data_IF_975133031442
#
_entry.id   IF_975133031442
#
_cell.length_a   1.000
_cell.length_b   1.000
_cell.length_c   1.000
_cell.angle_alpha   90.00
_cell.angle_beta   90.00
_cell.angle_gamma   90.00
#
_symmetry.space_group_name_H-M   'P 1'
#
loop_
_entity.id
_entity.type
_entity.pdbx_description
1 polymer ?
#
# COMPACT_ATOMS: atom_id res chain seq x y z
N UNK A 1 -3.41 38.22 13.24
CA UNK A 1 -3.91 36.81 12.02
C UNK A 1 -2.66 36.10 11.71
N UNK A 2 -1.27 36.00 12.26
CA UNK A 2 -0.41 35.53 11.88
C UNK A 2 -0.70 33.98 12.60
N UNK A 3 -0.65 33.87 13.60
CA UNK A 3 -0.99 32.58 14.02
C UNK A 3 -1.76 31.86 13.30
N UNK A 4 -3.26 31.97 13.20
CA UNK A 4 -4.27 31.33 12.21
C UNK A 4 -3.04 31.00 10.55
N UNK A 5 -2.23 31.60 10.02
CA UNK A 5 -1.30 31.67 8.98
C UNK A 5 -0.20 30.00 9.22
N UNK A 6 0.23 30.12 10.48
CA UNK A 6 1.05 29.04 10.38
C UNK A 6 0.01 27.71 10.69
N UNK A 7 -0.65 27.74 11.64
CA UNK A 7 -1.44 26.42 11.36
C UNK A 7 -1.85 25.77 10.34
N UNK A 8 -2.28 26.85 9.23
CA UNK A 8 -2.98 26.18 8.40
C UNK A 8 -1.73 26.05 7.42
N UNK A 9 -0.56 26.38 7.54
CA UNK A 9 0.70 25.98 6.76
C UNK A 9 1.25 24.45 7.05
N UNK A 10 1.52 24.39 8.31
CA UNK A 10 1.36 22.80 9.66
C UNK A 10 0.44 22.09 8.66
N UNK A 11 -0.97 22.45 8.87
CA UNK A 11 -1.78 21.69 8.34
C UNK A 11 -1.78 20.92 6.84
N UNK A 12 -1.17 21.67 5.60
CA UNK A 12 -1.12 21.43 4.19
C UNK A 12 -0.02 20.57 4.24
N UNK A 13 0.94 21.06 5.03
CA UNK A 13 2.11 20.28 4.60
C UNK A 13 2.02 18.33 4.90
N UNK A 14 1.00 18.25 6.27
CA UNK A 14 0.44 17.05 6.22
C UNK A 14 -0.37 16.60 5.67
N UNK A 15 -1.17 17.39 4.88
CA UNK A 15 -2.18 16.62 3.71
C UNK A 15 -1.33 16.36 2.23
N UNK A 16 -0.22 17.39 2.21
CA UNK A 16 0.51 16.43 0.98
C UNK A 16 1.11 15.35 1.03
N UNK A 17 1.84 15.19 2.78
CA UNK A 17 2.51 14.01 2.92
C UNK A 17 1.23 12.75 3.09
N UNK A 18 0.33 12.99 3.04
CA UNK A 18 -0.54 11.68 3.77
C UNK A 18 -1.47 11.37 1.96
N UNK A 19 -1.06 12.47 0.99
CA UNK A 19 -1.77 12.08 -0.09
C UNK A 19 -0.44 11.52 -0.93
N UNK A 20 0.85 11.46 -0.74
CA UNK A 20 2.08 10.82 -0.96
C UNK A 20 2.05 9.19 -0.77
N UNK A 21 1.59 9.02 0.54
CA UNK A 21 1.06 8.10 1.22
C UNK A 21 0.28 7.32 0.79
N UNK A 22 -0.67 8.18 -0.15
CA UNK A 22 -2.39 7.52 -0.30
C UNK A 22 -1.89 6.66 -1.51
N UNK A 23 -1.06 7.65 -2.37
CA UNK A 23 -0.81 7.43 -3.78
C UNK A 23 0.37 5.90 -3.69
N UNK A 24 0.77 5.33 -2.87
CA UNK A 24 1.58 4.57 -2.46
C UNK A 24 1.36 3.57 -1.78
N UNK A 25 -0.36 3.46 -1.07
CA UNK A 25 -0.36 2.65 -0.67
C UNK A 25 -0.97 1.08 -1.00
N UNK A 26 -0.85 1.03 -2.38
CA UNK A 26 -1.50 0.16 -2.75
C UNK A 26 0.17 -0.52 -3.14
N UNK A 27 1.35 -0.05 -3.29
CA UNK A 27 2.86 -0.74 -3.34
C UNK A 27 3.16 -1.15 -1.57
N UNK A 28 2.74 -0.79 -0.64
CA UNK A 28 2.81 -1.18 0.14
C UNK A 28 1.91 -2.70 0.74
N UNK A 29 0.70 -3.05 0.34
CA UNK A 29 -0.33 -3.74 0.08
C UNK A 29 0.67 -5.21 -0.21
N UNK A 30 1.21 -4.72 -1.67
CA UNK A 30 2.12 -5.87 -2.23
C UNK A 30 2.87 -6.50 -1.62
N UNK A 31 3.82 -5.07 -1.29
CA UNK A 31 5.01 -5.72 0.08
C UNK A 31 4.83 -6.48 0.72
N UNK A 32 3.60 -6.28 1.84
CA UNK A 32 2.69 -7.19 2.20
C UNK A 32 3.11 -8.21 2.04
N UNK A 33 2.10 -8.78 0.97
CA UNK A 33 1.73 -9.93 0.28
C UNK A 33 2.97 -10.87 -0.34
N UNK A 34 4.07 -10.33 -0.70
CA UNK A 34 5.20 -10.67 -1.20
C UNK A 34 6.28 -11.11 0.04
N UNK A 35 6.29 -10.56 1.23
CA UNK A 35 6.33 -10.88 2.48
C UNK A 35 6.34 -12.07 3.23
N UNK A 36 4.67 -12.03 2.76
CA UNK A 36 3.52 -13.57 3.36
C UNK A 36 4.06 -14.68 2.39
N UNK A 37 4.12 -14.34 1.35
CA UNK A 37 4.51 -15.96 0.20
C UNK A 37 6.06 -15.90 0.07
N UNK A 38 7.02 -15.23 0.93
CA UNK A 38 7.98 -15.49 0.63
C UNK A 38 8.42 -16.34 2.18
N UNK A 39 7.73 -15.99 3.21
CA UNK A 39 7.94 -17.08 4.72
C UNK A 39 7.02 -18.13 3.88
N UNK A 40 5.80 -18.74 3.71
CA UNK A 40 5.26 -19.86 2.71
C UNK A 40 6.12 -20.60 2.21
N UNK A 41 6.78 -20.02 1.05
CA UNK A 41 8.07 -20.74 0.57
C UNK A 41 8.66 -21.14 1.09
N UNK A 42 9.78 -20.41 1.88
CA UNK A 42 11.10 -20.44 2.66
C UNK A 42 10.69 -21.69 3.53
N UNK A 43 9.44 -21.71 4.00
CA UNK A 43 9.21 -22.54 5.03
C UNK A 43 9.38 -24.39 4.71
N UNK A 44 8.88 -23.67 3.43
CA UNK A 44 8.41 -25.61 2.48
C UNK A 44 7.46 -25.93 2.99
N UNK A 45 6.15 -25.70 4.06
CA UNK A 45 4.98 -25.74 4.15
C UNK A 45 3.84 -25.73 2.93
N UNK A 46 4.89 -25.38 2.19
CA UNK A 46 3.97 -25.12 0.54
C UNK A 46 2.84 -25.84 0.78
N UNK A 47 1.16 -25.56 0.89
CA UNK A 47 0.03 -26.52 0.03
C UNK A 47 -0.46 -25.71 -1.06
N UNK A 48 -0.89 -26.12 -2.40
CA UNK A 48 -1.55 -25.75 -3.26
C UNK A 48 -2.06 -24.50 -3.15
N UNK A 49 -3.19 -24.97 -2.14
CA UNK A 49 -3.61 -23.61 -1.37
C UNK A 49 -3.01 -22.61 -1.17
N UNK A 50 -2.62 -22.41 -0.26
CA UNK A 50 -1.33 -21.57 0.06
C UNK A 50 -1.11 -20.74 -0.76
N UNK A 51 -0.40 -21.50 -1.98
CA UNK A 51 0.21 -20.63 -3.17
C UNK A 51 -0.71 -20.14 -3.83
N UNK A 52 -1.51 -20.27 -4.20
CA UNK A 52 -2.67 -19.86 -4.63
C UNK A 52 -3.42 -18.99 -4.40
N UNK A 53 -3.41 -18.64 -2.82
CA UNK A 53 -4.17 -17.70 -2.13
C UNK A 53 -3.13 -16.83 -1.97
N UNK A 54 -2.30 -16.84 -1.78
CA UNK A 54 -0.86 -15.66 -1.51
C UNK A 54 -0.65 -14.93 -3.09
N UNK A 55 -1.04 -15.95 -4.22
CA UNK A 55 -0.73 -15.54 -5.30
C UNK A 55 -2.05 -14.30 -5.96
N UNK A 56 -3.13 -14.80 -5.43
CA UNK A 56 -4.12 -14.08 -5.22
C UNK A 56 -4.45 -13.31 -4.98
N UNK A 57 -3.43 -12.67 -3.56
CA UNK A 57 -3.31 -11.77 -2.96
C UNK A 57 -2.34 -10.94 -3.45
N UNK A 58 -1.31 -11.10 -4.14
CA UNK A 58 -0.63 -10.16 -4.65
C UNK A 58 -0.94 -9.57 -5.92
N UNK A 59 -2.02 -10.01 -6.41
CA UNK A 59 -2.82 -9.69 -7.91
C UNK A 59 -3.92 -8.71 -6.99
N UNK A 60 -4.48 -9.17 -5.96
CA UNK A 60 -5.77 -8.10 -5.65
C UNK A 60 -4.58 -6.88 -5.12
N UNK A 61 -3.77 -7.02 -4.69
CA UNK A 61 -2.48 -5.99 -4.46
C UNK A 61 -2.18 -5.38 -5.52
N UNK A 62 -1.68 -5.83 -6.76
CA UNK A 62 -1.80 -5.07 -8.19
C UNK A 62 -2.89 -4.71 -8.24
N UNK A 63 -4.15 -5.13 -8.74
CA UNK A 63 -5.25 -4.18 -8.94
C UNK A 63 -5.32 -3.16 -7.71
N UNK A 64 -5.43 -2.96 -6.75
CA UNK A 64 -5.31 -2.21 -5.81
C UNK A 64 -4.53 -0.89 -6.31
N UNK A 65 -3.33 -1.50 -6.28
CA UNK A 65 -1.97 -0.70 -6.33
C UNK A 65 -2.53 0.31 -8.18
N UNK A 66 -2.81 -0.23 -9.09
CA UNK A 66 -3.59 0.17 -10.64
C UNK A 66 -4.41 1.04 -10.24
N UNK A 67 -5.63 0.85 -9.47
CA UNK A 67 -7.25 1.43 -8.98
C UNK A 67 -6.78 2.42 -8.58
N UNK A 68 -5.93 2.59 -6.98
CA UNK A 68 -5.28 3.69 -6.65
C UNK A 68 -4.57 5.27 -7.08
N UNK A 69 -3.79 4.48 -7.99
CA UNK A 69 -2.83 5.31 -8.84
C UNK A 69 -3.90 6.07 -9.90
N UNK A 70 -4.96 5.13 -10.69
CA UNK A 70 -5.85 5.96 -11.25
C UNK A 70 -6.73 6.81 -11.03
N UNK A 71 -6.97 6.58 -9.31
CA UNK A 71 -8.58 7.40 -8.64
C UNK A 71 -7.57 8.49 -8.04
N UNK A 72 -6.48 8.87 -7.83
CA UNK A 72 -5.35 9.64 -7.12
C UNK A 72 -4.86 10.78 -8.41
N UNK A 73 -4.65 10.34 -9.83
CA UNK A 73 -4.24 10.96 -11.03
C UNK A 73 -5.56 11.89 -11.22
#
# INVERSE_FOLDING_TARGET
MKARSLLREESNRHAVMLKDLLKNAGLLVILLGVIILSIVVLTGTQTNTQLSLSLGLIVLGLLAHIVINKMVD
#
